data_IF_544306488376
#
_entry.id   IF_544306488376
#
_cell.length_a   1.000
_cell.length_b   1.000
_cell.length_c   1.000
_cell.angle_alpha   90.00
_cell.angle_beta   90.00
_cell.angle_gamma   90.00
#
_symmetry.space_group_name_H-M   'P 1'
#
loop_
_entity.id
_entity.type
_entity.pdbx_description
1 polymer ?
#
# COMPACT_ATOMS: atom_id res chain seq x y z
N UNK A 1 11.75 -20.47 24.44
CA UNK A 1 10.56 -21.71 24.88
C UNK A 1 8.82 -20.95 25.21
N UNK A 2 9.43 -19.71 25.74
CA UNK A 2 7.92 -18.99 25.98
C UNK A 2 7.71 -18.46 24.79
N UNK A 3 7.80 -17.72 23.65
CA UNK A 3 7.35 -17.72 22.63
C UNK A 3 7.00 -18.54 21.84
N UNK A 4 7.03 -19.45 22.06
CA UNK A 4 6.19 -20.55 21.81
C UNK A 4 4.53 -20.96 22.34
N UNK A 5 5.01 -20.85 23.63
CA UNK A 5 3.63 -20.81 24.37
C UNK A 5 2.88 -20.05 24.50
N UNK A 6 3.33 -18.59 24.79
CA UNK A 6 1.81 -17.87 24.16
C UNK A 6 1.10 -17.89 23.11
N UNK A 7 2.39 -17.78 21.36
CA UNK A 7 1.48 -18.46 20.51
C UNK A 7 0.62 -19.32 20.12
N UNK A 8 0.73 -20.62 21.01
CA UNK A 8 -0.49 -21.51 21.12
C UNK A 8 -1.87 -21.15 21.83
N UNK A 9 -1.52 -20.14 22.84
CA UNK A 9 -2.56 -19.71 23.34
C UNK A 9 -3.72 -18.84 22.14
N UNK A 10 -2.96 -17.74 21.36
CA UNK A 10 -3.23 -17.29 19.84
C UNK A 10 -3.98 -18.36 19.27
N UNK A 11 -3.32 -19.07 18.88
CA UNK A 11 -4.08 -19.80 17.82
C UNK A 11 -4.87 -20.64 18.18
N UNK A 12 -5.19 -20.98 19.53
CA UNK A 12 -6.46 -21.55 20.10
C UNK A 12 -7.46 -21.03 20.26
N UNK A 13 -7.33 -19.68 20.59
CA UNK A 13 -8.39 -18.63 20.72
C UNK A 13 -9.21 -18.40 18.85
N UNK A 14 -8.44 -18.19 18.21
CA UNK A 14 -8.02 -17.90 16.99
C UNK A 14 -8.64 -18.78 16.30
N UNK A 15 -8.88 -20.73 16.07
CA UNK A 15 -9.29 -21.83 15.73
C UNK A 15 -10.58 -21.93 16.27
N UNK A 16 -11.18 -21.12 17.46
CA UNK A 16 -12.55 -21.49 17.57
C UNK A 16 -13.08 -20.81 17.33
N UNK A 17 -12.49 -19.06 17.24
CA UNK A 17 -13.52 -18.19 16.47
C UNK A 17 -13.45 -18.34 15.18
N UNK A 18 -12.62 -18.80 14.57
CA UNK A 18 -12.85 -19.34 13.63
C UNK A 18 -13.75 -20.59 12.63
N UNK A 19 -14.15 -21.69 14.40
CA UNK A 19 -14.93 -22.62 13.85
C UNK A 19 -16.48 -22.38 14.42
N UNK A 20 -16.50 -20.77 14.58
CA UNK A 20 -18.07 -20.09 15.31
C UNK A 20 -17.71 -21.08 16.88
N UNK A 21 -17.38 -21.36 17.23
CA UNK A 21 -17.66 -22.04 18.67
C UNK A 21 -17.49 -20.79 20.01
N UNK A 22 -16.84 -19.71 19.73
CA UNK A 22 -16.42 -18.33 19.94
C UNK A 22 -17.14 -17.61 18.87
N UNK A 23 -18.25 -16.72 19.36
CA UNK A 23 -19.12 -16.16 18.36
C UNK A 23 -18.16 -14.56 18.44
N UNK A 24 -18.57 -13.57 17.78
CA UNK A 24 -18.49 -12.26 17.74
C UNK A 24 -19.69 -11.94 18.86
N UNK A 25 -19.40 -11.17 20.10
CA UNK A 25 -20.36 -10.93 20.99
C UNK A 25 -20.04 -11.55 22.36
N UNK A 26 -19.63 -12.75 22.07
CA UNK A 26 -19.42 -14.26 23.30
C UNK A 26 -18.39 -13.65 24.35
N UNK A 27 -18.54 -13.77 25.16
CA UNK A 27 -17.24 -14.12 26.18
C UNK A 27 -16.63 -15.43 26.00
N UNK A 28 -14.75 -15.45 25.69
CA UNK A 28 -14.34 -16.33 26.11
C UNK A 28 -14.06 -16.97 27.53
N UNK A 29 -13.65 -18.17 27.89
CA UNK A 29 -12.69 -18.31 29.09
C UNK A 29 -12.22 -17.68 29.83
N UNK A 30 -11.97 -17.38 30.94
CA UNK A 30 -11.21 -16.27 31.73
C UNK A 30 -9.99 -17.07 32.17
N UNK A 31 -9.00 -15.65 32.30
CA UNK A 31 -7.53 -16.35 31.85
C UNK A 31 -7.13 -17.49 32.83
N UNK A 32 -7.51 -17.76 33.73
CA UNK A 32 -7.32 -18.79 34.78
C UNK A 32 -7.57 -20.44 34.22
N UNK A 33 -9.17 -20.45 33.67
CA UNK A 33 -9.35 -21.82 32.87
C UNK A 33 -8.66 -22.02 31.47
N UNK A 34 -8.03 -20.89 30.61
CA UNK A 34 -7.40 -20.89 29.91
C UNK A 34 -5.92 -21.36 30.06
N UNK A 35 -5.57 -20.96 30.83
CA UNK A 35 -4.40 -21.66 31.53
C UNK A 35 -4.29 -22.62 32.19
N UNK A 36 -5.25 -23.31 32.61
CA UNK A 36 -5.75 -24.86 33.08
C UNK A 36 -6.12 -25.22 31.45
N UNK A 37 -6.85 -24.96 30.82
CA UNK A 37 -7.05 -26.07 29.55
C UNK A 37 -5.64 -25.80 28.66
N UNK A 38 -4.91 -24.85 28.34
CA UNK A 38 -3.56 -25.19 27.64
C UNK A 38 -2.46 -25.58 28.34
N UNK A 39 -2.49 -25.57 29.79
CA UNK A 39 -1.45 -25.61 30.75
C UNK A 39 -0.25 -25.17 30.73
N UNK A 40 -0.72 -23.73 30.76
CA UNK A 40 0.41 -22.48 30.48
C UNK A 40 0.19 -21.68 31.67
N UNK A 41 1.11 -20.68 32.07
CA UNK A 41 1.19 -19.57 33.16
C UNK A 41 -0.22 -18.76 32.46
N UNK A 42 -0.43 -18.75 33.95
CA UNK A 42 -1.58 -16.97 33.68
C UNK A 42 -1.12 -15.86 32.78
N UNK A 43 0.20 -15.83 32.87
CA UNK A 43 1.06 -14.65 32.85
C UNK A 43 0.97 -14.65 31.11
N UNK A 44 1.11 -16.07 30.61
CA UNK A 44 1.15 -16.14 29.17
C UNK A 44 -0.01 -15.78 29.08
N UNK A 45 -1.22 -16.55 29.13
CA UNK A 45 -2.94 -16.03 29.06
C UNK A 45 -2.95 -14.46 28.42
N UNK A 46 -2.21 -14.03 29.71
CA UNK A 46 -2.64 -12.59 29.51
C UNK A 46 -1.76 -12.47 28.54
N UNK A 47 -0.60 -12.27 28.17
CA UNK A 47 0.01 -11.57 26.81
C UNK A 47 -0.41 -12.12 25.57
N UNK A 48 -1.02 -13.36 25.75
CA UNK A 48 -1.59 -13.83 24.39
C UNK A 48 -3.16 -12.53 23.82
N UNK A 49 -4.17 -13.02 25.04
CA UNK A 49 -5.81 -11.92 25.07
C UNK A 49 -4.43 -10.36 25.16
N UNK A 50 -3.75 -9.92 25.66
CA UNK A 50 -3.74 -8.31 24.84
C UNK A 50 -2.98 -8.31 23.81
N UNK A 51 -2.27 -9.60 22.97
CA UNK A 51 -1.77 -9.68 21.83
C UNK A 51 -3.43 -9.25 20.61
N UNK A 52 -4.46 -10.08 20.94
CA UNK A 52 -5.85 -10.16 20.89
C UNK A 52 -6.06 -9.10 20.67
N UNK A 53 -6.28 -7.98 21.79
CA UNK A 53 -7.00 -7.10 22.03
C UNK A 53 -6.74 -6.28 21.28
N UNK A 54 -4.86 -6.19 21.10
CA UNK A 54 -4.30 -4.99 20.59
C UNK A 54 -4.28 -5.27 19.15
N UNK A 55 -4.96 -6.51 18.53
CA UNK A 55 -5.09 -7.05 17.19
C UNK A 55 -6.64 -6.26 17.36
N UNK A 56 -7.50 -5.86 18.47
CA UNK A 56 -9.10 -5.65 17.59
C UNK A 56 -9.82 -6.64 17.95
N UNK A 57 -9.59 -7.92 17.77
CA UNK A 57 -9.87 -9.44 17.90
C UNK A 57 -10.56 -9.61 18.98
N UNK A 58 -9.95 -9.06 20.42
CA UNK A 58 -10.78 -9.41 21.51
C UNK A 58 -10.94 -7.82 22.75
N UNK A 59 -11.81 -8.16 23.49
CA UNK A 59 -11.94 -6.64 24.35
C UNK A 59 -12.28 -7.09 25.66
N UNK A 60 -11.65 -6.23 26.84
CA UNK A 60 -11.81 -6.79 27.96
C UNK A 60 -12.64 -5.70 28.09
N UNK A 61 -13.61 -6.46 29.34
CA UNK A 61 -15.19 -5.40 30.48
C UNK A 61 -14.65 -5.93 31.51
N UNK A 62 -14.25 -4.63 32.40
CA UNK A 62 -13.89 -4.76 33.77
C UNK A 62 -14.79 -5.46 34.52
N UNK A 63 -14.46 -6.33 35.29
CA UNK A 63 -15.30 -7.00 35.96
C UNK A 63 -16.46 -8.23 34.97
N UNK A 64 -16.47 -8.19 33.76
CA UNK A 64 -17.09 -8.85 33.16
C UNK A 64 -16.52 -10.28 32.27
N UNK A 65 -15.19 -9.87 31.97
CA UNK A 65 -14.44 -10.91 31.42
C UNK A 65 -14.26 -10.63 29.65
N UNK A 66 -13.47 -11.00 28.96
CA UNK A 66 -12.55 -10.89 27.48
C UNK A 66 -13.74 -11.39 26.44
N UNK A 67 -14.71 -10.92 25.66
CA UNK A 67 -15.42 -10.74 24.73
C UNK A 67 -14.63 -10.09 23.51
N UNK A 68 -14.95 -11.49 22.73
CA UNK A 68 -14.76 -11.85 21.04
C UNK A 68 -15.67 -9.87 20.30
N UNK A 69 -14.72 -9.58 19.99
CA UNK A 69 -14.91 -8.12 19.22
C UNK A 69 -15.07 -8.42 17.91
N UNK A 70 -14.01 -9.57 17.05
CA UNK A 70 -14.52 -9.38 15.85
C UNK A 70 -14.09 -11.15 15.40
N UNK A 71 -14.22 -11.37 14.25
CA UNK A 71 -13.40 -12.74 13.56
C UNK A 71 -11.87 -12.46 12.89
N UNK A 72 -10.96 -12.86 13.10
CA UNK A 72 -10.03 -12.63 12.30
C UNK A 72 -10.34 -13.08 10.92
N UNK A 73 -11.14 -13.98 10.20
CA UNK A 73 -11.80 -14.44 9.00
C UNK A 73 -12.54 -13.62 8.57
N UNK A 74 -13.41 -12.26 9.38
CA UNK A 74 -14.15 -11.69 8.74
C UNK A 74 -13.19 -10.58 8.67
N UNK A 75 -12.47 -9.85 9.41
CA UNK A 75 -11.24 -9.19 9.06
C UNK A 75 -10.35 -9.29 8.02
N UNK A 76 -10.13 -10.48 7.81
CA UNK A 76 -9.10 -10.69 6.49
C UNK A 76 -10.12 -10.86 5.15
N UNK A 77 -11.02 -11.31 5.30
CA UNK A 77 -12.41 -11.68 4.71
C UNK A 77 -12.61 -10.11 4.05
N UNK A 78 -12.64 -8.89 4.81
CA UNK A 78 -12.56 -7.59 4.42
C UNK A 78 -12.03 -7.10 3.33
N UNK A 79 -12.28 -6.26 2.16
CA UNK A 79 -11.79 -6.37 1.37
C UNK A 79 -10.81 -7.39 0.79
N UNK A 80 -11.14 -8.27 0.99
CA UNK A 80 -10.23 -9.60 -0.20
C UNK A 80 -9.87 -9.72 -0.95
N UNK A 81 -10.81 -9.39 -2.09
CA UNK A 81 -9.87 -8.92 -3.59
C UNK A 81 -9.13 -7.76 -3.51
N UNK A 82 -9.23 -6.22 -2.80
CA UNK A 82 -8.75 -5.31 -2.89
C UNK A 82 -6.91 -5.81 -1.88
N UNK A 83 -6.87 -6.39 -0.72
CA UNK A 83 -5.83 -7.47 -0.31
C UNK A 83 -5.20 -7.52 -1.09
N UNK A 84 -5.68 -8.71 -1.90
CA UNK A 84 -5.02 -9.61 -2.90
C UNK A 84 -4.49 -8.88 -3.82
N UNK A 85 -4.89 -8.04 -4.76
CA UNK A 85 -4.43 -7.04 -5.24
C UNK A 85 -3.32 -5.98 -5.50
N UNK A 86 -4.02 -5.78 -3.89
CA UNK A 86 -2.34 -4.88 -3.56
C UNK A 86 -0.99 -5.49 -3.31
N UNK A 87 -1.45 -6.82 -2.42
CA UNK A 87 -0.13 -7.60 -1.94
C UNK A 87 0.50 -7.79 -3.44
N UNK A 88 -0.32 -8.40 -4.71
CA UNK A 88 0.59 -8.30 -5.80
C UNK A 88 1.21 -7.58 -6.40
N UNK A 89 0.77 -6.02 -6.44
CA UNK A 89 1.51 -4.85 -6.60
C UNK A 89 3.14 -5.05 -6.27
N UNK A 90 3.10 -4.84 -4.41
CA UNK A 90 4.04 -4.91 -3.82
C UNK A 90 4.80 -6.17 -4.38
N UNK A 91 4.05 -7.73 -4.29
CA UNK A 91 5.34 -8.31 -5.23
C UNK A 91 6.03 -7.85 -6.14
N UNK A 92 4.94 -7.45 -7.46
CA UNK A 92 5.74 -7.22 -8.53
C UNK A 92 6.42 -5.65 -8.51
N UNK A 93 6.41 -4.84 -7.66
CA UNK A 93 7.35 -3.87 -7.30
C UNK A 93 8.70 -4.46 -7.12
N UNK A 94 8.75 -5.35 -6.30
CA UNK A 94 9.95 -6.07 -5.29
C UNK A 94 10.44 -6.88 -6.45
N UNK A 95 10.21 -7.73 -7.53
CA UNK A 95 10.87 -8.01 -8.60
C UNK A 95 11.39 -7.00 -9.52
N UNK A 96 10.34 -6.22 -10.05
CA UNK A 96 11.04 -5.06 -10.81
C UNK A 96 11.75 -4.25 -10.36
N UNK A 97 12.48 -4.52 -8.69
CA UNK A 97 13.25 -3.61 -8.10
C UNK A 97 13.05 -2.11 -7.84
N UNK A 98 11.55 -1.66 -7.67
CA UNK A 98 11.10 -0.77 -8.18
C UNK A 98 11.02 0.30 -6.39
N UNK A 99 11.32 -0.59 -5.67
CA UNK A 99 11.05 -0.46 -4.19
C UNK A 99 12.50 -0.16 -3.42
N UNK A 100 12.43 0.64 -2.41
CA UNK A 100 14.03 1.25 -1.84
C UNK A 100 13.53 0.42 -0.42
N UNK A 101 14.01 -0.92 0.47
CA UNK A 101 13.89 -1.76 1.53
C UNK A 101 13.08 -1.39 1.86
N UNK A 102 12.78 -1.26 2.71
CA UNK A 102 11.24 -1.24 3.52
C UNK A 102 10.85 0.52 3.78
N UNK A 103 11.59 1.31 3.25
CA UNK A 103 10.54 2.93 3.02
C UNK A 103 10.01 3.11 2.68
N UNK A 104 9.48 2.27 1.39
CA UNK A 104 8.09 2.92 0.43
C UNK A 104 6.87 2.14 1.21
N UNK A 105 5.78 2.82 0.31
CA UNK A 105 4.62 2.39 0.95
C UNK A 105 3.21 2.39 -0.29
N UNK A 106 2.48 1.55 -0.24
CA UNK A 106 1.42 1.61 -1.06
C UNK A 106 -0.01 1.26 -0.54
N UNK A 107 -1.32 2.15 -0.84
CA UNK A 107 -2.46 2.55 -0.13
C UNK A 107 -3.45 2.03 -1.04
N UNK A 108 -4.45 1.67 -0.87
CA UNK A 108 -5.58 1.09 -1.49
C UNK A 108 -7.18 2.03 -0.63
N UNK A 109 -7.80 2.89 -0.81
CA UNK A 109 -8.92 3.09 0.09
C UNK A 109 -10.28 2.25 -0.34
N UNK A 110 -10.68 1.57 0.18
CA UNK A 110 -12.03 1.26 0.57
C UNK A 110 -13.36 1.40 1.03
N UNK A 111 -13.28 2.91 1.15
CA UNK A 111 -14.80 3.45 1.03
C UNK A 111 -14.81 4.24 0.13
N UNK A 112 -15.74 5.24 -0.01
CA UNK A 112 -15.83 6.44 -0.85
C UNK A 112 -15.18 7.70 -0.37
N UNK A 113 -15.27 7.94 0.72
CA UNK A 113 -14.87 9.12 1.38
C UNK A 113 -13.29 8.92 0.99
N UNK A 114 -12.53 7.98 1.02
CA UNK A 114 -11.41 7.95 1.12
C UNK A 114 -11.09 8.10 2.86
N UNK A 115 -11.34 8.12 3.37
CA UNK A 115 -11.04 7.70 4.76
C UNK A 115 -10.76 6.65 6.05
N UNK A 116 -11.01 5.74 4.71
CA UNK A 116 -10.16 4.12 5.15
C UNK A 116 -9.62 3.84 3.85
N UNK A 117 -8.80 3.08 4.47
CA UNK A 117 -7.47 2.62 3.13
C UNK A 117 -6.55 1.61 3.47
N UNK A 118 -6.49 0.21 3.20
CA UNK A 118 -5.86 -0.30 3.39
C UNK A 118 -4.22 0.18 2.88
N UNK A 119 -2.99 -0.29 3.79
CA UNK A 119 -1.45 0.33 4.01
C UNK A 119 -0.66 -0.94 4.11
N UNK A 120 0.46 -0.96 3.43
CA UNK A 120 1.27 -1.67 3.88
C UNK A 120 2.45 -1.93 5.68
N UNK A 121 2.26 -2.77 6.50
CA UNK A 121 3.14 -2.33 7.77
C UNK A 121 4.13 -1.71 7.51
N UNK A 122 4.60 -1.20 8.24
CA UNK A 122 6.03 -0.57 8.50
C UNK A 122 7.42 -1.71 8.96
N UNK A 123 7.82 -1.52 7.70
CA UNK A 123 9.36 -2.49 8.44
C UNK A 123 8.94 -3.81 7.63
N UNK A 124 8.33 -3.82 6.88
CA UNK A 124 8.23 -5.05 6.21
C UNK A 124 8.55 -5.23 4.13
N UNK A 125 10.07 -6.01 3.86
CA UNK A 125 9.80 -5.92 2.30
C UNK A 125 8.64 -6.05 1.72
N UNK A 126 8.47 -5.77 0.75
CA UNK A 126 7.73 -5.55 -0.56
C UNK A 126 7.52 -7.47 -0.76
N UNK A 127 8.64 -7.96 -0.71
CA UNK A 127 8.54 -9.49 -1.28
C UNK A 127 7.95 -10.54 -0.68
N UNK A 128 8.21 -9.90 0.72
CA UNK A 128 7.16 -10.67 1.76
C UNK A 128 5.83 -10.29 2.35
N UNK A 129 5.27 -9.36 1.90
CA UNK A 129 3.92 -8.42 2.31
C UNK A 129 2.63 -9.79 1.06
N UNK A 130 2.03 -10.19 1.96
CA UNK A 130 0.62 -10.42 1.74
C UNK A 130 -0.33 -10.02 2.00
N UNK A 131 -1.68 -10.45 1.53
CA UNK A 131 -2.92 -10.03 1.55
C UNK A 131 -3.16 -9.69 3.05
N UNK A 132 -2.64 -10.74 4.09
CA UNK A 132 -3.22 -10.39 5.40
C UNK A 132 -2.46 -9.56 6.24
N UNK A 133 -1.33 -9.33 5.79
CA UNK A 133 -0.05 -8.48 6.72
C UNK A 133 -0.82 -6.29 6.21
N UNK A 134 -1.87 -6.46 5.22
CA UNK A 134 -2.25 -5.10 5.13
C UNK A 134 -2.92 -4.97 5.86
N UNK A 135 -2.69 -3.07 6.67
CA UNK A 135 -3.37 -2.73 7.89
C UNK A 135 -5.00 -1.69 7.31
N UNK A 136 -6.04 -2.23 7.94
CA UNK A 136 -6.84 -1.28 7.31
C UNK A 136 -6.82 0.01 8.71
N UNK A 137 -6.50 1.44 7.33
CA UNK A 137 -6.22 2.57 8.50
C UNK A 137 -7.62 3.40 8.51
N UNK A 138 -8.25 4.06 9.79
CA UNK A 138 -9.21 4.97 9.18
C UNK A 138 -8.46 6.68 9.48
N UNK A 139 -8.59 7.04 8.66
CA UNK A 139 -7.45 8.59 8.50
C UNK A 139 -8.77 9.83 10.00
N UNK A 140 -9.63 9.01 10.20
CA UNK A 140 -10.32 10.18 11.12
C UNK A 140 -10.10 9.92 12.83
N UNK A 141 -9.54 8.16 12.88
CA UNK A 141 -8.84 7.67 14.06
C UNK A 141 -7.92 9.04 14.35
N UNK A 142 -7.76 9.74 15.49
CA UNK A 142 -6.10 10.39 15.87
C UNK A 142 -5.67 9.31 16.48
N UNK A 143 -5.95 8.35 17.16
CA UNK A 143 -4.94 7.15 17.94
C UNK A 143 -3.98 6.34 16.99
N UNK A 144 -4.39 6.71 15.72
CA UNK A 144 -3.79 5.96 14.82
C UNK A 144 -2.59 5.43 15.01
N UNK A 145 -1.73 6.67 15.22
CA UNK A 145 -0.14 6.77 15.31
C UNK A 145 0.10 6.81 16.92
N UNK A 146 -0.68 6.32 17.66
CA UNK A 146 -0.59 5.64 19.11
C UNK A 146 -0.76 3.97 19.18
N UNK A 147 -1.35 3.24 18.27
CA UNK A 147 -1.41 2.01 18.21
C UNK A 147 0.11 1.12 17.88
N UNK A 148 0.02 0.14 18.87
CA UNK A 148 1.39 -0.45 19.07
C UNK A 148 1.30 -1.07 16.83
N UNK A 149 0.73 -1.46 15.97
CA UNK A 149 1.03 -1.36 14.66
C UNK A 149 0.54 0.22 13.57
N UNK A 150 1.08 0.89 14.24
CA UNK A 150 0.41 2.01 13.60
C UNK A 150 1.95 1.60 12.33
N UNK A 151 1.44 2.69 11.38
CA UNK A 151 1.72 2.35 10.24
C UNK A 151 3.10 3.75 10.07
N UNK A 152 3.85 3.72 9.18
CA UNK A 152 4.79 4.52 9.17
C UNK A 152 4.41 5.99 9.13
N UNK A 153 4.66 7.05 9.93
CA UNK A 153 4.01 8.23 10.12
C UNK A 153 4.14 9.64 8.73
N UNK A 154 5.23 8.96 7.71
CA UNK A 154 4.75 9.49 6.03
C UNK A 154 4.12 9.12 5.37
N UNK A 155 3.65 7.79 5.27
CA UNK A 155 2.94 7.24 4.61
C UNK A 155 1.74 7.54 5.27
N UNK A 156 1.32 7.54 6.40
CA UNK A 156 0.29 8.20 6.89
C UNK A 156 -0.25 9.67 6.41
N UNK A 157 0.51 10.54 6.95
CA UNK A 157 0.46 11.94 6.57
C UNK A 157 0.48 11.79 4.72
N UNK A 158 1.07 11.23 3.80
CA UNK A 158 1.06 11.68 2.41
C UNK A 158 -0.88 11.15 1.95
N UNK A 159 -0.66 9.56 2.53
CA UNK A 159 -1.81 8.93 2.00
C UNK A 159 -2.75 9.01 2.16
N UNK A 160 -3.01 9.69 3.88
CA UNK A 160 -4.55 10.14 4.08
C UNK A 160 -4.89 11.59 3.78
N UNK A 161 -3.96 12.62 3.43
CA UNK A 161 -3.93 13.54 2.73
C UNK A 161 -4.45 13.21 1.31
N UNK A 162 -3.83 12.83 0.52
CA UNK A 162 -4.30 12.43 -0.69
C UNK A 162 -5.42 11.75 -1.15
N UNK A 163 -5.75 10.89 -0.60
CA UNK A 163 -7.13 9.85 -0.12
C UNK A 163 -8.80 11.08 0.09
N UNK A 164 -8.20 11.72 0.57
CA UNK A 164 -9.17 13.01 1.35
C UNK A 164 -9.13 14.07 0.00
N UNK A 165 -8.24 14.26 -0.57
CA UNK A 165 -8.68 15.53 -1.39
C UNK A 165 -8.19 14.94 -2.82
N UNK A 166 -8.11 13.60 -3.26
CA UNK A 166 -8.43 13.71 -4.38
C UNK A 166 -8.67 12.70 -4.68
N UNK A 167 -10.34 12.20 -5.08
CA UNK A 167 -11.01 11.44 -5.12
C UNK A 167 -11.06 10.18 -6.17
N UNK A 168 -9.97 10.47 -7.28
CA UNK A 168 -9.60 10.00 -8.03
C UNK A 168 -8.14 8.91 -7.93
N UNK A 169 -7.58 9.16 -6.58
CA UNK A 169 -6.29 8.72 -5.99
C UNK A 169 -6.94 7.52 -5.00
N UNK A 170 -7.78 6.55 -5.67
CA UNK A 170 -8.06 4.94 -4.85
C UNK A 170 -7.24 4.44 -4.49
N UNK A 171 -6.33 4.15 -5.33
CA UNK A 171 -5.22 3.71 -5.22
C UNK A 171 -3.80 4.35 -5.39
N UNK A 172 -2.60 4.87 -4.13
CA UNK A 172 -1.49 5.18 -4.17
C UNK A 172 -0.39 4.76 -4.33
N UNK A 173 0.68 4.55 -4.80
CA UNK A 173 1.89 3.37 -5.14
C UNK A 173 2.99 4.48 -4.70
N UNK A 174 3.35 4.79 -3.73
CA UNK A 174 4.95 5.85 -4.18
C UNK A 174 6.10 4.77 -3.67
N UNK A 175 7.26 4.60 -4.74
CA UNK A 175 8.21 4.24 -4.71
C UNK A 175 9.62 5.12 -5.16
N UNK A 176 10.62 4.80 -4.99
CA UNK A 176 12.09 5.00 -5.11
C UNK A 176 12.48 4.47 -6.85
N UNK A 177 11.98 4.30 -7.03
CA UNK A 177 12.03 3.29 -8.42
C UNK A 177 13.66 4.02 -9.45
N UNK A 178 14.36 3.57 -9.87
CA UNK A 178 15.72 4.25 -10.77
C UNK A 178 15.88 5.17 -11.41
N UNK A 179 15.54 5.10 -12.75
CA UNK A 179 15.29 6.28 -13.52
C UNK A 179 13.90 7.46 -13.05
N UNK A 180 13.15 6.95 -12.85
CA UNK A 180 12.37 7.97 -12.17
C UNK A 180 13.00 8.60 -10.98
N UNK A 181 13.85 8.55 -9.92
CA UNK A 181 14.56 8.82 -9.06
C UNK A 181 15.59 9.88 -9.77
N UNK A 182 16.29 9.01 -10.44
CA UNK A 182 17.56 9.99 -11.28
C UNK A 182 16.44 11.01 -12.13
N UNK A 183 15.82 10.86 -12.95
CA UNK A 183 14.76 12.28 -13.80
C UNK A 183 14.22 13.10 -12.77
N UNK A 184 14.13 12.88 -11.24
CA UNK A 184 13.06 13.40 -10.34
C UNK A 184 14.54 14.53 -9.60
N UNK A 185 15.62 14.07 -9.64
CA UNK A 185 17.13 14.85 -9.29
C UNK A 185 17.60 15.49 -10.32
N UNK A 186 17.24 16.05 -11.67
CA UNK A 186 17.36 16.63 -12.99
C UNK A 186 16.98 18.33 -12.54
N UNK A 187 17.29 18.97 -13.18
CA UNK A 187 17.75 20.41 -13.17
C UNK A 187 16.02 20.37 -14.36
N UNK A 188 16.05 19.64 -15.49
CA UNK A 188 15.08 19.57 -16.14
C UNK A 188 14.46 17.93 -16.42
N UNK A 189 13.51 17.84 -14.97
CA UNK A 189 12.83 16.96 -15.03
C UNK A 189 11.76 16.47 -15.82
N UNK A 190 11.13 17.07 -16.82
CA UNK A 190 9.82 17.20 -17.67
C UNK A 190 10.16 15.77 -18.49
N UNK A 191 9.32 14.99 -18.69
CA UNK A 191 9.08 13.72 -19.17
C UNK A 191 8.96 14.77 -20.77
N UNK A 192 9.52 14.10 -21.69
CA UNK A 192 10.24 14.81 -23.28
C UNK A 192 9.28 13.33 -23.91
N UNK A 193 8.53 14.16 -25.13
CA UNK A 193 8.20 12.78 -26.12
C UNK A 193 8.98 12.24 -27.32
N UNK A 194 9.41 11.26 -26.79
CA UNK A 194 10.29 10.93 -27.12
C UNK A 194 10.31 9.51 -28.35
N UNK A 195 9.56 9.03 -27.28
CA UNK A 195 9.05 7.47 -28.24
C UNK A 195 7.23 7.13 -27.57
N UNK A 196 6.65 6.41 -28.22
CA UNK A 196 5.68 6.00 -27.67
C UNK A 196 5.10 5.73 -26.07
N UNK A 197 6.09 5.36 -25.53
CA UNK A 197 5.33 5.32 -23.75
C UNK A 197 5.80 6.95 -23.02
N UNK A 198 6.91 7.37 -23.54
CA UNK A 198 7.17 8.70 -22.67
C UNK A 198 5.83 9.42 -23.45
N UNK A 199 5.49 9.70 -24.56
CA UNK A 199 3.94 10.14 -24.61
C UNK A 199 2.63 10.31 -23.84
N UNK A 200 2.53 8.57 -23.54
CA UNK A 200 1.43 8.44 -22.61
C UNK A 200 1.32 9.32 -21.40
N UNK A 201 2.52 9.81 -20.99
CA UNK A 201 2.66 10.90 -19.99
C UNK A 201 2.90 12.36 -20.43
N UNK A 202 2.47 12.69 -21.54
CA UNK A 202 2.77 13.95 -22.00
C UNK A 202 1.48 14.86 -21.52
N UNK A 203 1.72 15.85 -20.61
CA UNK A 203 0.90 16.88 -20.43
C UNK A 203 -0.38 16.34 -19.00
N UNK A 204 0.71 14.96 -18.37
CA UNK A 204 0.01 14.06 -17.71
C UNK A 204 0.66 13.36 -16.55
N UNK A 205 1.75 14.48 -15.78
CA UNK A 205 2.63 14.49 -14.74
C UNK A 205 2.67 16.10 -14.00
N UNK A 206 2.67 15.62 -12.50
CA UNK A 206 2.99 16.90 -11.58
C UNK A 206 4.36 17.08 -11.25
N UNK A 207 5.29 18.31 -11.18
CA UNK A 207 6.41 17.95 -10.93
C UNK A 207 6.48 18.77 -9.47
N UNK A 208 7.14 18.47 -8.49
CA UNK A 208 7.36 18.76 -7.30
C UNK A 208 8.91 19.43 -7.62
N UNK A 209 8.86 20.45 -7.67
CA UNK A 209 10.20 21.32 -7.83
C UNK A 209 11.14 21.61 -6.27
N UNK A 210 9.80 21.78 -5.39
CA UNK A 210 10.45 22.18 -3.87
C UNK A 210 10.68 21.17 -2.90
N UNK A 211 11.10 20.61 -2.65
CA UNK A 211 11.33 19.54 -2.00
C UNK A 211 11.94 19.97 -0.81
N UNK A 212 10.83 19.82 0.37
CA UNK A 212 11.03 20.96 1.68
C UNK A 212 10.98 19.24 2.96
N UNK A 213 11.29 18.30 2.67
CA UNK A 213 11.24 17.43 3.34
C UNK A 213 11.09 15.47 3.20
N UNK A 214 10.42 14.60 4.08
CA UNK A 214 9.87 13.53 4.22
C UNK A 214 8.40 13.35 4.00
N UNK A 215 7.62 15.09 3.34
CA UNK A 215 6.12 14.42 3.17
C UNK A 215 5.31 14.20 4.56
N UNK A 216 5.99 15.21 6.00
CA UNK A 216 5.21 15.13 7.01
C UNK A 216 4.66 16.63 7.63
N UNK A 217 3.10 16.89 7.65
CA UNK A 217 2.68 17.63 8.13
C UNK A 217 1.98 18.76 7.00
N UNK A 218 2.14 19.76 6.69
CA UNK A 218 1.90 20.94 5.61
C UNK A 218 2.44 20.34 4.42
N UNK A 219 3.56 19.79 3.97
CA UNK A 219 3.93 18.96 3.23
C UNK A 219 3.03 17.75 2.25
N UNK A 220 2.40 17.18 3.13
CA UNK A 220 1.40 16.32 2.61
C UNK A 220 0.45 16.99 1.69
N UNK A 221 0.00 18.01 2.52
CA UNK A 221 -1.10 18.51 1.96
C UNK A 221 -1.01 19.41 0.94
N UNK A 222 0.05 20.05 0.94
CA UNK A 222 1.04 20.64 -0.55
C UNK A 222 0.73 19.57 -1.93
N UNK A 223 1.75 18.63 -1.55
CA UNK A 223 1.49 17.19 -2.09
C UNK A 223 0.33 16.39 -2.74
N UNK A 224 -0.62 16.74 -2.13
CA UNK A 224 -2.10 16.46 -2.41
C UNK A 224 -2.35 16.69 -3.19
N UNK A 225 -2.39 18.65 -3.01
CA UNK A 225 -2.76 19.42 -3.97
C UNK A 225 -1.66 19.71 -5.39
N UNK A 226 -1.07 19.54 -5.41
CA UNK A 226 0.19 19.68 -6.46
C UNK A 226 -0.17 18.24 -7.47
N UNK A 227 -0.55 17.42 -7.11
CA UNK A 227 -0.95 16.26 -7.91
C UNK A 227 -2.59 16.34 -8.63
N UNK A 228 -3.46 17.03 -7.87
CA UNK A 228 -4.25 17.63 -8.91
C UNK A 228 -4.59 16.17 -9.79
N UNK A 229 -5.57 16.58 -10.66
CA UNK A 229 -6.08 15.05 -11.71
C UNK A 229 -4.69 14.66 -11.90
N UNK A 230 -3.66 14.73 -12.70
CA UNK A 230 -2.47 14.08 -13.04
C UNK A 230 -2.45 12.06 -12.61
N UNK A 231 -1.89 11.22 -13.10
CA UNK A 231 -2.26 10.22 -12.56
C UNK A 231 -0.37 10.31 -11.53
N UNK A 232 0.19 10.76 -12.10
CA UNK A 232 1.39 10.89 -11.77
C UNK A 232 2.44 11.98 -11.22
N UNK A 233 2.90 12.28 -9.84
CA UNK A 233 3.68 13.04 -9.05
C UNK A 233 4.83 12.64 -8.86
N UNK A 234 5.70 13.12 -9.78
CA UNK A 234 7.18 13.24 -9.11
C UNK A 234 7.84 14.02 -8.50
N UNK A 235 8.60 13.50 -7.55
CA UNK A 235 8.71 13.87 -6.55
C UNK A 235 10.18 14.21 -6.42
N UNK A 236 10.18 15.98 -6.39
CA UNK A 236 11.67 16.03 -7.10
C UNK A 236 12.95 15.89 -5.89
N UNK A 237 13.63 15.38 -6.03
CA UNK A 237 15.19 14.92 -5.41
C UNK A 237 14.33 14.08 -4.29
N UNK A 238 13.38 13.09 -4.77
CA UNK A 238 12.77 12.18 -4.03
C UNK A 238 12.43 10.60 -4.59
N UNK A 239 11.48 11.00 -5.22
CA UNK A 239 10.90 9.57 -6.22
C UNK A 239 9.68 9.98 -6.78
N UNK A 240 8.84 8.62 -6.90
CA UNK A 240 7.28 9.11 -7.46
C UNK A 240 6.45 8.30 -6.88
N UNK A 241 5.33 8.91 -7.31
CA UNK A 241 4.21 8.35 -6.51
C UNK A 241 2.80 8.47 -8.06
N UNK A 242 2.34 7.38 -8.00
CA UNK A 242 1.17 7.42 -8.40
C UNK A 242 -0.10 6.94 -8.26
N UNK A 243 -1.30 7.59 -8.63
CA UNK A 243 -2.46 7.79 -8.16
C UNK A 243 -3.56 7.19 -9.65
N UNK A 244 -4.42 6.28 -8.84
CA UNK A 244 -5.85 5.54 -9.88
C UNK A 244 -6.38 5.60 -9.36
N UNK A 245 -7.38 4.79 -9.98
CA UNK A 245 -8.82 4.36 -9.30
C UNK A 245 -8.88 2.61 -8.87
N UNK A 246 -7.88 2.18 -9.82
CA UNK A 246 -7.29 0.77 -8.80
C UNK A 246 -6.05 0.26 -9.28
N UNK A 247 -5.84 -0.74 -8.51
CA UNK A 247 -4.58 -1.17 -8.26
C UNK A 247 -3.78 -1.62 -9.27
N UNK A 248 -4.50 -1.92 -10.60
CA UNK A 248 -4.33 -2.15 -11.97
C UNK A 248 -3.47 -0.63 -12.81
N UNK A 249 -4.65 -0.11 -12.86
CA UNK A 249 -4.47 1.48 -13.11
C UNK A 249 -3.15 1.97 -12.52
N UNK A 250 -3.30 1.65 -11.06
CA UNK A 250 -1.94 2.29 -10.54
C UNK A 250 -0.84 2.07 -10.82
N UNK A 251 -0.99 0.54 -10.94
CA UNK A 251 0.31 -0.44 -11.07
C UNK A 251 1.18 0.02 -12.83
N UNK A 252 0.01 -0.12 -13.71
CA UNK A 252 -0.09 0.30 -15.24
C UNK A 252 1.23 1.67 -15.57
N UNK A 253 0.61 2.86 -14.71
CA UNK A 253 0.93 4.00 -14.74
C UNK A 253 2.39 4.15 -14.02
N UNK A 254 2.60 3.21 -13.25
CA UNK A 254 3.97 3.36 -12.33
C UNK A 254 5.12 2.33 -13.24
N UNK A 255 4.80 1.31 -13.77
CA UNK A 255 6.09 0.35 -14.63
C UNK A 255 5.87 1.02 -15.58
N UNK A 256 4.88 1.70 -16.88
CA UNK A 256 4.97 2.84 -17.91
C UNK A 256 6.16 3.71 -17.68
N UNK A 257 5.56 4.70 -16.79
CA UNK A 257 6.05 5.65 -16.34
C UNK A 257 7.61 5.30 -15.72
N UNK A 258 8.41 4.54 -15.45
CA UNK A 258 9.36 3.98 -14.67
C UNK A 258 10.44 3.41 -16.37
N UNK A 259 9.73 2.97 -17.14
CA UNK A 259 10.32 2.30 -18.41
C UNK A 259 10.39 3.39 -19.57
N UNK A 260 9.37 4.88 -19.02
CA UNK A 260 9.41 5.85 -20.09
C UNK A 260 10.58 6.79 -19.13
N UNK A 261 10.64 6.68 -18.59
CA UNK A 261 11.95 7.66 -17.66
C UNK A 261 13.69 7.08 -17.67
N UNK A 262 13.17 5.57 -18.12
CA UNK A 262 14.88 4.47 -18.36
C UNK A 262 14.77 4.77 -19.78
N UNK A 263 13.83 4.95 -20.91
CA UNK A 263 14.21 5.19 -22.53
C UNK A 263 14.87 6.62 -22.00
N UNK A 264 14.50 7.72 -21.60
CA UNK A 264 14.40 8.94 -21.37
C UNK A 264 16.24 9.23 -20.95
N UNK A 265 16.53 8.90 -19.71
CA UNK A 265 17.75 8.75 -19.14
C UNK A 265 18.50 8.10 -20.16
N UNK A 266 18.20 6.52 -20.45
CA UNK A 266 19.15 6.28 -21.55
C UNK A 266 19.20 7.06 -23.03
N UNK A 267 18.78 7.96 -23.50
CA UNK A 267 18.80 8.93 -24.51
C UNK A 267 19.85 10.37 -24.17
N UNK A 268 19.84 10.33 -23.15
CA UNK A 268 20.41 11.55 -22.30
C UNK A 268 22.09 11.50 -22.47
N UNK A 269 22.33 10.02 -21.63
CA UNK A 269 23.41 9.56 -21.58
C UNK A 269 24.29 9.39 -22.99
N UNK A 270 23.51 8.96 -24.19
CA UNK A 270 24.23 9.08 -25.51
C UNK A 270 24.47 10.56 -25.91
N UNK A 271 24.73 11.68 -25.40
CA UNK A 271 25.06 12.77 -25.55
C UNK A 271 24.29 13.47 -26.00
N UNK A 272 23.82 12.60 -27.50
CA UNK A 272 23.21 13.06 -28.72
C UNK A 272 21.96 14.14 -28.45
N UNK A 273 21.21 14.72 -29.54
CA UNK A 273 20.15 16.16 -29.29
C UNK A 273 19.25 14.57 -29.36
N UNK A 274 18.23 14.73 -28.71
CA UNK A 274 16.74 14.59 -28.50
C UNK A 274 15.60 14.84 -30.03
N UNK A 275 15.32 13.87 -30.12
CA UNK A 275 14.02 13.94 -31.04
C UNK A 275 12.40 14.20 -30.64
N UNK A 276 12.16 14.80 -30.39
CA UNK A 276 11.09 14.91 -29.58
C UNK A 276 10.22 15.41 -30.48
N UNK A 277 8.79 14.70 -30.49
CA UNK A 277 7.80 14.49 -31.54
C UNK A 277 6.65 16.26 -31.51
N UNK A 278 6.35 17.10 -32.52
CA UNK A 278 5.39 18.02 -32.23
C UNK A 278 4.26 17.79 -30.72
N UNK A 279 3.75 18.73 -30.65
CA UNK A 279 2.46 18.90 -29.71
C UNK A 279 1.66 17.96 -30.18
N UNK A 280 1.45 18.53 -31.07
CA UNK A 280 0.00 17.52 -32.12
C UNK A 280 0.14 16.12 -32.16
N UNK A 281 1.18 15.50 -32.19
CA UNK A 281 1.44 14.02 -32.22
C UNK A 281 1.39 13.67 -30.96
N UNK A 282 2.23 14.14 -29.84
CA UNK A 282 2.48 13.67 -28.10
C UNK A 282 1.02 13.75 -27.97
N UNK A 283 0.44 14.88 -27.91
CA UNK A 283 -0.97 14.85 -27.05
C UNK A 283 -2.08 13.97 -28.22
N UNK A 284 -1.97 13.68 -29.11
CA UNK A 284 -2.73 12.69 -29.80
C UNK A 284 -2.17 11.39 -29.30
N UNK A 285 -1.08 11.24 -29.21
CA UNK A 285 -0.43 9.57 -28.91
C UNK A 285 -1.14 9.51 -27.21
N UNK A 286 -1.04 10.59 -26.44
CA UNK A 286 -1.65 10.38 -25.13
C UNK A 286 -3.08 10.02 -24.62
N UNK A 287 -3.69 10.96 -25.66
CA UNK A 287 -5.46 10.24 -25.60
C UNK A 287 -5.42 9.10 -25.76
N UNK A 288 -4.76 8.55 -26.94
CA UNK A 288 -5.45 7.23 -27.69
C UNK A 288 -4.61 6.12 -26.53
N UNK A 289 -3.74 6.53 -26.07
CA UNK A 289 -3.29 5.89 -24.44
C UNK A 289 -4.46 5.64 -23.66
N UNK A 290 -5.11 7.09 -23.09
CA UNK A 290 -6.41 6.85 -22.34
C UNK A 290 -7.18 5.81 -22.88
N UNK A 291 -7.45 6.47 -24.30
CA UNK A 291 -8.51 5.64 -24.38
C UNK A 291 -8.49 3.97 -24.88
N UNK A 292 -7.27 3.46 -24.73
CA UNK A 292 -6.95 2.58 -25.03
C UNK A 292 -6.69 1.31 -23.88
N UNK A 293 -6.80 1.62 -22.71
CA UNK A 293 -7.08 1.12 -21.42
C UNK A 293 -6.44 -0.20 -21.19
N UNK A 294 -5.61 -0.60 -21.00
CA UNK A 294 -4.97 -2.44 -20.71
C UNK A 294 -4.19 -2.72 -19.78
N UNK A 295 -4.90 -1.64 -18.63
CA UNK A 295 -4.06 -2.13 -17.29
C UNK A 295 -4.67 -2.96 -16.77
N UNK A 296 -5.86 -3.70 -16.53
CA UNK A 296 -6.62 -4.98 -16.30
C UNK A 296 -5.74 -5.69 -16.90
N UNK A 297 -5.92 -5.87 -18.16
CA UNK A 297 -5.26 -7.21 -18.70
C UNK A 297 -3.75 -7.25 -18.15
N UNK A 298 -3.04 -6.46 -18.43
CA UNK A 298 -1.69 -6.20 -17.88
C UNK A 298 -1.63 -6.56 -16.29
N UNK A 299 -1.79 -6.21 -15.76
CA UNK A 299 -2.11 -6.54 -14.40
C UNK A 299 -2.89 -8.26 -13.79
N UNK A 300 -3.85 -8.71 -14.68
CA UNK A 300 -4.19 -10.13 -14.57
C UNK A 300 -3.27 -11.06 -14.83
N UNK A 301 -2.34 -10.61 -15.98
CA UNK A 301 -1.14 -11.16 -16.38
C UNK A 301 -0.25 -11.70 -15.55
N UNK A 302 0.26 -10.41 -14.86
CA UNK A 302 1.09 -10.28 -13.46
C UNK A 302 0.84 -11.15 -12.06
N UNK A 303 -1.06 -11.03 -11.91
CA UNK A 303 -1.40 -11.87 -10.83
C UNK A 303 -1.47 -13.64 -11.55
N UNK A 304 -1.35 -14.30 -12.35
CA UNK A 304 -1.51 -15.20 -13.05
C UNK A 304 0.00 -15.83 -13.12
N UNK A 305 1.02 -14.83 -13.11
CA UNK A 305 2.43 -15.42 -12.94
C UNK A 305 2.64 -15.74 -11.79
N UNK A 306 2.30 -14.82 -10.67
CA UNK A 306 2.44 -15.26 -9.33
C UNK A 306 1.63 -16.12 -8.33
N UNK A 307 0.49 -16.39 -9.40
CA UNK A 307 -0.21 -17.59 -8.70
C UNK A 307 0.41 -19.34 -9.11
N UNK A 308 1.17 -18.81 -9.86
CA UNK A 308 2.21 -20.08 -10.17
C UNK A 308 3.28 -20.12 -9.21
N UNK A 309 4.06 -19.14 -9.15
CA UNK A 309 5.15 -19.20 -8.75
C UNK A 309 5.31 -18.80 -7.35
N UNK A 310 4.35 -17.62 -6.81
CA UNK A 310 4.45 -17.75 -5.37
C UNK A 310 3.14 -17.28 -5.37
N UNK A 311 1.93 -17.75 -4.92
CA UNK A 311 0.68 -18.35 -4.65
C UNK A 311 0.56 -17.77 -3.16
N UNK A 312 1.33 -17.82 -2.13
CA UNK A 312 1.30 -16.97 -0.84
C UNK A 312 1.10 -15.77 -0.57
N UNK A 313 1.23 -15.00 -1.68
CA UNK A 313 0.60 -13.39 -1.79
C UNK A 313 -0.77 -13.61 -1.47
N UNK A 314 -1.29 -14.24 -1.51
CA UNK A 314 -2.97 -14.57 -1.28
C UNK A 314 -3.42 -14.59 0.22
N UNK A 315 -2.28 -14.73 0.98
CA UNK A 315 -2.77 -15.52 2.02
C UNK A 315 -3.21 -14.33 3.42
#
# INVERSE_FOLDING_TARGET
MSQKLYQNVIDYINDRIASEEFKIGDFIPSESQLSKLLNVSVGTVRKAIDKLENNDILHRYHGKGTCVKSNLLTMKNDFRTQRVDLAAAFRWAARLNMHEAVANHFSLAVNESGSKFLLNPIGMHFSEITASDLILIDANNKDTMNQPNAPDPTAWAIHSALHRNNPQARCILHVHPKYATILSSLNDKEMKPIDQNTMRFYERVSIDRDFSGMGLGKEAERLSTLLGENPILMMGNHGVLTAAKTVASAFDELYYFEKSCETLIGAYQTGKKLHEVSHKVAKKTAKQWQDYDASELHFDALKRILDKEESNYKN
#
